data_IF_780933569857
#
_entry.id   IF_780933569857
#
_cell.length_a   1.000
_cell.length_b   1.000
_cell.length_c   1.000
_cell.angle_alpha   90.00
_cell.angle_beta   90.00
_cell.angle_gamma   90.00
#
_symmetry.space_group_name_H-M   'P 1'
#
loop_
_entity.id
_entity.type
_entity.pdbx_description
1 polymer ?
#
# COMPACT_ATOMS: atom_id res chain seq x y z
N UNK A 1 -11.18 -6.73 -6.49
CA UNK A 1 -11.40 -5.26 -5.93
C UNK A 1 -11.90 -5.48 -4.34
N UNK A 2 -13.46 -6.26 -4.55
CA UNK A 2 -14.34 -6.20 -3.18
C UNK A 2 -13.31 -6.69 -1.92
N UNK A 3 -12.15 -7.27 -1.98
CA UNK A 3 -11.75 -8.22 -1.19
C UNK A 3 -10.82 -7.32 -0.19
N UNK A 4 -9.92 -6.56 -0.92
CA UNK A 4 -9.08 -5.82 -0.23
C UNK A 4 -9.48 -4.86 0.76
N UNK A 5 -10.14 -4.23 1.06
CA UNK A 5 -11.01 -3.22 2.01
C UNK A 5 -11.41 -4.24 3.36
N UNK A 6 -12.36 -5.20 2.33
CA UNK A 6 -13.01 -5.80 3.69
C UNK A 6 -11.76 -6.60 4.49
N UNK A 7 -10.60 -7.37 4.29
CA UNK A 7 -9.56 -7.58 4.82
C UNK A 7 -8.88 -6.35 5.87
N UNK A 8 -8.75 -5.34 5.22
CA UNK A 8 -8.41 -3.59 6.20
C UNK A 8 -9.57 -3.79 7.25
N UNK A 9 -10.80 -3.85 6.87
CA UNK A 9 -11.56 -3.42 7.69
C UNK A 9 -12.11 -4.27 8.48
N UNK A 10 -12.01 -6.08 8.18
CA UNK A 10 -12.47 -6.92 8.69
C UNK A 10 -12.00 -7.10 10.29
N UNK A 11 -12.83 -7.58 10.94
CA UNK A 11 -12.87 -7.90 12.66
C UNK A 11 -11.29 -9.26 12.58
N UNK A 12 -10.41 -9.05 13.24
CA UNK A 12 -9.42 -10.23 13.61
C UNK A 12 -10.35 -10.71 14.67
N UNK A 13 -10.58 -11.93 15.07
CA UNK A 13 -11.36 -12.75 16.17
C UNK A 13 -10.31 -12.24 17.38
N UNK A 14 -11.75 -12.28 18.49
CA UNK A 14 -10.87 -11.94 19.62
C UNK A 14 -9.80 -11.96 20.78
N UNK A 15 -9.09 -13.07 20.18
CA UNK A 15 -7.74 -13.45 20.31
C UNK A 15 -6.47 -12.56 20.11
N UNK A 16 -6.59 -11.30 19.36
CA UNK A 16 -4.93 -10.88 18.96
C UNK A 16 -5.64 -9.26 19.52
N UNK A 17 -4.37 -9.14 20.51
CA UNK A 17 -3.68 -7.93 20.96
C UNK A 17 -2.75 -7.75 19.97
N UNK A 18 -2.40 -8.41 18.58
CA UNK A 18 -1.52 -8.53 17.76
C UNK A 18 -1.59 -7.18 16.64
N UNK A 19 -0.38 -7.23 15.95
CA UNK A 19 -0.56 -5.43 15.19
C UNK A 19 -0.27 -6.72 14.08
N UNK A 20 -1.54 -6.32 13.26
CA UNK A 20 -1.76 -7.25 12.37
C UNK A 20 -0.98 -6.41 10.20
N UNK A 21 -0.25 -7.38 9.77
CA UNK A 21 0.60 -6.60 8.83
C UNK A 21 0.13 -7.40 7.23
N UNK A 22 -0.11 -6.73 6.73
CA UNK A 22 -0.89 -7.07 5.30
C UNK A 22 -0.08 -6.90 4.39
N UNK A 23 0.73 -7.83 3.39
CA UNK A 23 1.67 -7.37 1.93
C UNK A 23 0.89 -7.87 0.98
N UNK A 24 0.68 -6.60 0.23
CA UNK A 24 0.42 -6.65 -1.53
C UNK A 24 1.80 -7.29 -1.99
N UNK A 25 1.60 -8.69 -2.38
CA UNK A 25 3.54 -9.34 -3.27
C UNK A 25 2.97 -8.80 -4.67
N UNK A 26 3.96 -8.65 -5.75
CA UNK A 26 3.85 -8.80 -6.85
C UNK A 26 4.71 -8.04 -7.94
N UNK A 27 4.80 -8.68 -9.20
CA UNK A 27 5.98 -8.05 -9.76
C UNK A 27 5.56 -6.19 -10.01
N UNK A 28 7.37 -5.61 -10.40
CA UNK A 28 7.09 -4.41 -11.10
C UNK A 28 6.06 -3.93 -12.43
N UNK A 29 5.07 -2.87 -12.14
CA UNK A 29 4.20 -2.63 -13.46
C UNK A 29 2.60 -2.99 -12.80
N UNK A 30 2.18 -4.05 -11.84
CA UNK A 30 1.51 -4.59 -11.60
C UNK A 30 0.38 -3.27 -10.92
N UNK A 31 1.01 -2.08 -10.45
CA UNK A 31 0.24 -1.75 -10.06
C UNK A 31 -0.15 -1.77 -8.49
N UNK A 32 0.42 -2.08 -7.63
CA UNK A 32 0.82 -2.53 -6.17
C UNK A 32 0.32 -1.47 -5.50
N UNK A 33 0.97 -0.41 -5.48
CA UNK A 33 1.05 1.18 -4.48
C UNK A 33 -0.06 1.63 -5.28
N UNK A 34 -0.84 1.78 -6.55
CA UNK A 34 -1.78 2.33 -7.03
C UNK A 34 -3.09 1.47 -6.12
N UNK A 35 -3.24 0.48 -6.22
CA UNK A 35 -4.03 -0.61 -5.32
C UNK A 35 -3.91 -0.50 -3.48
N UNK A 36 -2.81 -0.45 -3.29
CA UNK A 36 -2.60 0.01 -1.37
C UNK A 36 -3.19 1.79 -1.07
N UNK A 37 -3.06 2.54 -1.65
CA UNK A 37 -3.40 3.91 -2.49
C UNK A 37 -4.52 4.15 -2.18
N UNK A 38 -5.33 3.44 -3.15
CA UNK A 38 -6.98 2.94 -3.24
C UNK A 38 -7.22 2.76 -1.63
N UNK A 39 -6.92 1.29 -1.82
CA UNK A 39 -6.59 0.81 -0.71
C UNK A 39 -6.91 1.64 0.76
N UNK A 40 -6.03 2.52 1.05
CA UNK A 40 -5.60 3.68 2.06
C UNK A 40 -6.61 4.77 2.22
N UNK A 41 -7.60 5.17 0.64
CA UNK A 41 -8.38 6.44 0.72
C UNK A 41 -10.02 6.31 0.23
N UNK A 42 -10.38 4.85 0.42
CA UNK A 42 -11.67 4.52 0.62
C UNK A 42 -12.11 4.61 1.53
N UNK A 43 -13.59 5.72 1.64
CA UNK A 43 -14.44 6.19 2.55
C UNK A 43 -14.93 5.03 3.88
N UNK A 44 -15.12 3.34 3.86
CA UNK A 44 -15.02 2.80 4.74
C UNK A 44 -13.46 2.64 5.71
N UNK A 45 -12.74 2.38 5.06
CA UNK A 45 -11.26 2.33 5.80
C UNK A 45 -11.17 4.01 6.70
N UNK A 46 -11.00 4.64 5.59
CA UNK A 46 -11.32 6.14 6.53
C UNK A 46 -12.07 6.45 7.17
N UNK A 47 -13.39 5.77 7.74
CA UNK A 47 -14.10 5.60 8.82
C UNK A 47 -13.43 4.92 10.23
N UNK A 48 -13.40 3.76 9.38
CA UNK A 48 -12.52 3.12 10.27
C UNK A 48 -11.10 3.03 11.31
N UNK A 49 -10.42 4.03 10.93
CA UNK A 49 -9.21 4.47 11.59
C UNK A 49 -8.98 5.20 11.89
N UNK A 50 -8.75 5.66 13.50
CA UNK A 50 -8.72 7.05 13.89
C UNK A 50 -7.36 7.77 13.52
N UNK A 51 -6.49 6.91 12.78
CA UNK A 51 -5.13 7.98 12.11
C UNK A 51 -5.00 6.79 10.96
N UNK A 52 -4.30 7.74 10.40
CA UNK A 52 -3.93 7.09 8.98
C UNK A 52 -2.93 7.49 8.56
N UNK A 53 -1.84 6.98 8.49
CA UNK A 53 -0.14 7.06 8.11
C UNK A 53 0.29 6.66 6.83
N UNK A 54 0.70 6.88 5.41
CA UNK A 54 1.19 6.78 4.43
C UNK A 54 2.81 6.94 4.81
N UNK A 55 3.75 5.93 4.24
CA UNK A 55 4.93 6.37 4.59
C UNK A 55 5.82 5.98 2.93
N UNK A 56 6.29 6.63 2.24
CA UNK A 56 7.13 6.15 1.19
C UNK A 56 8.56 6.26 1.80
N UNK A 57 9.05 4.65 1.45
CA UNK A 57 10.34 4.76 1.97
C UNK A 57 11.27 4.75 0.91
N UNK A 58 12.21 5.80 0.69
CA UNK A 58 14.01 5.71 0.13
C UNK A 58 14.44 4.41 0.31
N UNK A 59 15.01 4.26 -0.78
CA UNK A 59 16.79 3.15 -0.46
C UNK A 59 18.08 4.35 -0.72
N UNK A 60 18.64 3.72 0.47
CA UNK A 60 18.73 3.00 1.67
C UNK A 60 17.98 3.48 2.60
N UNK A 61 17.06 2.49 3.26
CA UNK A 61 16.52 2.36 4.69
C UNK A 61 17.07 3.65 5.66
N UNK A 62 16.03 4.61 6.06
CA UNK A 62 16.58 5.73 6.93
C UNK A 62 15.44 5.76 8.06
N UNK A 63 15.49 4.66 8.77
CA UNK A 63 14.61 4.52 10.54
C UNK A 63 14.61 6.15 10.62
N UNK A 64 15.47 7.19 10.95
CA UNK A 64 15.13 7.97 11.39
C UNK A 64 14.09 9.48 10.08
N UNK A 65 14.37 8.91 9.42
CA UNK A 65 13.51 9.66 8.17
C UNK A 65 11.97 9.16 8.29
N UNK A 66 12.08 7.78 8.24
CA UNK A 66 10.78 6.84 8.28
C UNK A 66 9.83 7.30 10.01
N UNK A 67 10.43 7.52 10.63
CA UNK A 67 10.12 8.01 12.19
C UNK A 67 9.12 9.45 11.80
N UNK A 68 10.87 10.23 11.48
CA UNK A 68 9.89 12.41 11.37
C UNK A 68 8.78 11.85 10.28
N UNK A 69 8.32 10.75 9.16
CA UNK A 69 7.18 11.26 8.17
C UNK A 69 6.26 10.67 8.88
N UNK A 70 6.46 9.89 9.75
CA UNK A 70 4.91 9.63 10.26
C UNK A 70 4.99 10.53 11.69
N UNK A 71 5.67 10.77 12.55
CA UNK A 71 5.71 12.58 13.32
C UNK A 71 5.09 13.17 13.03
N UNK A 72 4.91 13.91 11.66
CA UNK A 72 4.32 15.14 10.96
C UNK A 72 2.89 14.45 10.66
N UNK A 73 2.48 13.78 10.25
CA UNK A 73 1.26 13.17 10.48
C UNK A 73 0.28 13.67 11.37
N UNK A 74 1.09 13.97 12.60
CA UNK A 74 0.15 14.57 13.56
C UNK A 74 0.21 16.13 13.71
N UNK A 75 1.11 16.63 12.98
CA UNK A 75 0.79 18.39 12.94
C UNK A 75 2.38 18.80 13.83
N UNK A 76 3.20 17.71 14.53
CA UNK A 76 4.38 17.52 15.07
C UNK A 76 5.01 18.67 14.39
N UNK A 77 5.78 19.90 14.33
CA UNK A 77 6.40 20.31 13.25
C UNK A 77 7.70 19.96 13.13
N UNK A 78 9.10 20.18 12.54
CA UNK A 78 9.81 19.74 12.19
C UNK A 78 10.36 19.36 14.05
N UNK A 79 10.56 18.32 14.72
CA UNK A 79 11.44 17.68 15.60
C UNK A 79 13.19 18.10 15.94
N UNK A 80 13.92 19.06 16.21
CA UNK A 80 15.22 19.17 16.55
C UNK A 80 15.86 17.33 16.49
N UNK A 81 15.28 16.64 17.79
CA UNK A 81 15.26 15.01 17.65
C UNK A 81 15.58 14.21 16.53
N UNK A 82 17.12 13.96 16.34
CA UNK A 82 17.60 13.18 15.84
C UNK A 82 17.53 11.45 16.05
N UNK A 83 17.74 11.20 17.39
CA UNK A 83 17.62 9.89 17.75
C UNK A 83 16.62 9.08 17.81
N UNK A 84 16.76 7.42 17.08
CA UNK A 84 15.65 7.08 16.69
C UNK A 84 14.92 6.31 18.03
N UNK A 85 15.63 6.25 19.22
CA UNK A 85 14.84 5.88 20.34
C UNK A 85 14.26 7.16 20.25
N UNK A 86 14.22 8.19 20.81
CA UNK A 86 13.53 9.39 21.01
C UNK A 86 11.69 9.72 20.27
N UNK A 87 12.37 9.32 18.66
CA UNK A 87 11.08 9.49 17.58
C UNK A 87 10.38 8.23 17.97
N UNK A 88 10.89 6.89 18.45
CA UNK A 88 10.03 5.89 18.41
C UNK A 88 9.00 6.30 19.66
N UNK A 89 9.43 6.96 20.67
CA UNK A 89 8.89 6.96 22.16
C UNK A 89 7.69 7.80 22.21
N UNK A 90 8.21 8.56 20.87
CA UNK A 90 6.97 9.82 20.62
C UNK A 90 6.28 9.34 19.91
N UNK A 91 6.27 8.53 18.69
CA UNK A 91 5.24 7.76 18.01
C UNK A 91 4.43 6.67 19.04
N UNK A 92 5.29 6.16 19.80
CA UNK A 92 4.42 5.22 20.91
C UNK A 92 3.10 6.24 21.74
N UNK A 93 3.79 6.88 22.33
CA UNK A 93 2.53 8.05 22.96
C UNK A 93 1.80 8.89 21.75
N UNK A 94 1.73 9.38 20.77
CA UNK A 94 0.67 9.59 20.23
C UNK A 94 0.11 8.38 19.46
N UNK A 95 0.41 7.39 18.89
CA UNK A 95 -0.63 6.34 18.33
C UNK A 95 -1.67 5.65 19.79
N UNK A 96 -1.17 6.26 21.23
CA UNK A 96 -1.51 5.15 22.52
C UNK A 96 -2.83 5.16 22.39
N UNK A 97 -3.62 4.00 22.22
CA UNK A 97 -4.97 3.96 22.67
C UNK A 97 -5.82 4.51 21.37
N UNK A 98 -4.96 4.68 20.25
CA UNK A 98 -5.71 4.74 18.80
C UNK A 98 -5.93 3.66 17.97
N UNK A 99 -6.54 3.60 17.37
CA UNK A 99 -6.84 2.98 16.13
C UNK A 99 -5.67 3.50 14.31
N UNK A 100 -4.71 2.72 14.52
CA UNK A 100 -4.12 3.27 13.54
C UNK A 100 -3.95 2.19 12.35
N UNK A 101 -3.58 2.72 11.29
CA UNK A 101 -3.57 2.05 9.84
C UNK A 101 -2.34 2.92 9.01
N UNK A 102 -0.99 1.88 8.99
CA UNK A 102 0.06 2.42 8.03
C UNK A 102 0.59 2.12 6.98
N UNK A 103 0.15 2.43 5.86
CA UNK A 103 0.26 2.13 5.19
C UNK A 103 2.24 2.54 4.42
N UNK A 104 2.86 1.40 3.64
CA UNK A 104 4.15 1.61 3.99
C UNK A 104 4.60 1.15 2.23
N UNK A 105 4.99 1.93 1.72
CA UNK A 105 5.67 1.85 -0.04
C UNK A 105 6.61 2.15 -0.43
N UNK A 106 7.08 1.09 -1.42
CA UNK A 106 8.72 0.95 -1.78
C UNK A 106 9.85 0.16 -1.16
N UNK A 107 10.60 0.22 -2.21
CA UNK A 107 11.68 -1.18 -1.80
C UNK A 107 12.50 -1.06 -0.07
N UNK A 108 11.82 -2.30 0.16
CA UNK A 108 12.29 -2.82 1.36
C UNK A 108 13.68 -3.33 1.21
N UNK A 109 14.49 -2.90 2.35
CA UNK A 109 15.67 -4.05 2.70
C UNK A 109 14.90 -5.15 3.09
N UNK A 110 16.03 -6.01 2.74
CA UNK A 110 16.21 -7.47 3.17
C UNK A 110 16.41 -7.54 4.98
N UNK A 111 16.48 -6.82 5.54
CA UNK A 111 16.70 -6.57 6.96
C UNK A 111 15.46 -6.40 8.03
N UNK A 112 15.09 -7.48 8.97
CA UNK A 112 14.11 -7.16 9.69
C UNK A 112 14.56 -6.23 10.82
N UNK A 113 16.04 -5.91 11.14
CA UNK A 113 16.24 -5.26 12.12
C UNK A 113 15.75 -3.74 11.88
N UNK A 114 15.52 -3.07 11.03
CA UNK A 114 15.24 -1.57 10.35
C UNK A 114 14.25 -1.84 10.80
N UNK A 115 12.94 -3.08 10.64
CA UNK A 115 11.56 -2.47 10.57
C UNK A 115 11.13 -3.18 12.06
N UNK A 116 11.72 -3.80 13.08
CA UNK A 116 11.27 -4.47 14.12
C UNK A 116 10.78 -3.20 15.29
N UNK A 117 11.78 -1.86 15.28
CA UNK A 117 11.72 -1.12 16.31
C UNK A 117 9.79 -0.58 15.78
N UNK A 118 10.07 0.04 14.55
CA UNK A 118 8.43 0.33 14.20
C UNK A 118 7.68 -0.29 14.15
N UNK A 119 7.37 -1.90 13.84
CA UNK A 119 6.42 -3.17 14.62
C UNK A 119 6.10 -2.88 15.97
N UNK A 120 7.21 -2.43 16.71
CA UNK A 120 6.89 -2.74 18.54
C UNK A 120 6.43 -1.39 19.03
N UNK A 121 6.82 -0.45 18.29
CA UNK A 121 6.14 0.87 18.29
C UNK A 121 4.79 1.04 18.13
N UNK A 122 4.92 0.68 16.28
CA UNK A 122 2.75 0.71 16.48
C UNK A 122 1.81 -0.35 17.41
N UNK A 123 2.67 -1.30 17.91
CA UNK A 123 1.72 -2.11 19.07
C UNK A 123 1.30 -1.55 20.28
N UNK A 124 1.71 -0.58 20.88
CA UNK A 124 1.27 0.93 21.43
C UNK A 124 -0.15 1.26 21.06
N UNK A 125 -0.31 1.15 19.60
CA UNK A 125 -1.75 1.44 19.22
C UNK A 125 -3.01 0.43 19.47
N UNK A 126 -4.50 1.34 19.30
CA UNK A 126 -4.87 0.15 19.83
C UNK A 126 -5.76 -0.67 18.98
N UNK A 127 -6.37 -2.21 19.88
CA UNK A 127 -6.62 -3.34 19.15
C UNK A 127 -7.37 -3.21 17.56
N UNK A 128 -6.66 -4.43 16.81
CA UNK A 128 -7.35 -4.04 15.07
C UNK A 128 -6.09 -2.39 14.28
N UNK A 129 -5.25 -2.12 15.56
CA UNK A 129 -4.50 -1.50 14.23
C UNK A 129 -3.82 -2.40 13.15
N UNK A 130 -3.66 -2.28 12.00
CA UNK A 130 -2.94 -2.74 10.99
C UNK A 130 -2.13 -1.53 10.30
N UNK A 131 -1.28 -2.49 9.33
CA UNK A 131 0.29 -2.42 8.54
C UNK A 131 -0.43 -2.67 7.28
N UNK A 132 -0.45 -2.17 5.91
CA UNK A 132 -0.24 -2.35 5.11
C UNK A 132 0.95 -1.95 4.17
N UNK A 133 1.71 -3.41 3.42
CA UNK A 133 2.65 -3.30 3.09
C UNK A 133 2.81 -3.40 1.26
N UNK A 134 3.55 -2.82 0.06
CA UNK A 134 3.43 -3.32 -1.22
C UNK A 134 4.61 -3.66 -0.92
N UNK A 135 5.14 -4.64 -2.05
CA UNK A 135 6.47 -5.40 -2.19
C UNK A 135 6.95 -6.10 -3.42
N UNK A 136 7.67 -6.39 -3.75
CA UNK A 136 8.23 -7.35 -4.94
C UNK A 136 8.55 -8.84 -4.60
N UNK A 137 8.70 -8.75 -3.23
CA UNK A 137 9.88 -10.05 -2.97
C UNK A 137 8.97 -10.35 -1.58
N UNK A 138 8.33 -12.28 -1.66
CA UNK A 138 8.00 -12.58 -0.93
C UNK A 138 8.69 -12.82 0.46
N UNK A 139 10.20 -12.98 0.50
CA UNK A 139 10.94 -13.09 1.61
C UNK A 139 10.35 -11.79 2.39
N UNK A 140 10.20 -10.11 2.01
CA UNK A 140 10.00 -8.91 2.65
C UNK A 140 8.65 -9.90 3.54
N UNK A 141 7.89 -10.21 2.59
CA UNK A 141 6.25 -10.01 3.44
C UNK A 141 6.43 -11.25 5.01
N UNK A 142 7.18 -12.41 4.49
CA UNK A 142 7.78 -13.61 5.54
C UNK A 142 8.50 -12.67 6.45
N UNK A 143 9.45 -11.88 6.34
CA UNK A 143 10.20 -11.14 7.34
C UNK A 143 9.26 -10.05 8.21
N UNK A 144 8.57 -9.47 7.17
CA UNK A 144 7.46 -8.63 8.34
C UNK A 144 6.90 -9.06 9.35
N UNK A 145 6.94 -10.69 8.89
CA UNK A 145 5.92 -11.32 9.93
C UNK A 145 4.11 -11.07 8.96
N UNK A 146 3.85 -10.93 7.67
CA UNK A 146 2.80 -10.93 7.64
C UNK A 146 1.67 -11.54 7.65
N UNK A 147 0.54 -11.50 8.78
CA UNK A 147 -0.19 -12.23 8.90
C UNK A 147 -1.24 -12.36 7.64
N UNK A 148 -1.44 -11.54 6.28
CA UNK A 148 -1.69 -11.98 5.20
C UNK A 148 -1.11 -11.31 3.99
N UNK A 149 -0.83 -12.38 3.38
CA UNK A 149 -0.11 -12.26 1.53
C UNK A 149 -1.14 -12.25 0.77
N UNK A 150 -0.93 -11.29 -0.04
CA UNK A 150 -2.05 -10.76 -1.35
C UNK A 150 -0.69 -11.19 -2.48
N UNK A 151 -0.57 -12.07 -3.27
CA UNK A 151 0.35 -12.46 -4.59
C UNK A 151 -0.99 -11.76 -5.60
N UNK A 152 -0.21 -10.57 -6.29
CA UNK A 152 -0.80 -9.99 -7.24
C UNK A 152 -0.68 -10.23 -8.45
N UNK A 153 -1.29 -10.84 -9.39
CA UNK A 153 -1.41 -11.34 -10.45
C UNK A 153 -1.16 -10.67 -11.30
N UNK A 154 -1.14 -10.64 -12.75
CA UNK A 154 -1.18 -10.21 -14.45
C UNK A 154 -2.77 -10.10 -14.31
N UNK A 155 -3.12 -9.00 -14.97
CA UNK A 155 -4.36 -9.00 -15.64
C UNK A 155 -4.71 -9.88 -16.67
N UNK A 156 -6.24 -10.77 -17.28
CA UNK A 156 -6.17 -10.96 -17.75
C UNK A 156 -6.07 -10.13 -19.35
N UNK A 157 -6.33 -10.72 -20.62
CA UNK A 157 -6.49 -9.78 -21.73
C UNK A 157 -7.59 -8.71 -21.51
N UNK A 158 -8.67 -9.79 -20.83
CA UNK A 158 -10.14 -9.09 -20.94
C UNK A 158 -10.12 -7.80 -19.79
N UNK A 159 -9.40 -7.84 -18.80
CA UNK A 159 -9.66 -7.02 -17.43
C UNK A 159 -8.32 -6.02 -17.68
N UNK A 160 -7.39 -6.58 -18.80
CA UNK A 160 -6.21 -4.89 -19.23
C UNK A 160 -6.91 -4.56 -20.16
N UNK A 161 -7.64 -5.12 -20.72
CA UNK A 161 -8.67 -4.34 -21.94
C UNK A 161 -9.41 -3.08 -21.13
N UNK A 162 -10.32 -3.47 -20.19
CA UNK A 162 -11.41 -3.08 -19.63
C UNK A 162 -10.62 -1.58 -18.93
N UNK A 163 -9.51 -2.34 -18.34
CA UNK A 163 -8.65 -0.70 -17.91
C UNK A 163 -7.73 0.30 -19.02
N UNK A 164 -7.51 -0.59 -20.10
CA UNK A 164 -7.08 0.04 -20.98
C UNK A 164 -8.35 1.12 -21.62
N UNK A 165 -9.12 0.47 -21.96
CA UNK A 165 -10.13 1.06 -22.91
C UNK A 165 -11.13 2.06 -21.76
N UNK A 166 -11.19 2.21 -20.56
CA UNK A 166 -11.58 3.21 -19.63
C UNK A 166 -10.89 4.54 -19.80
N UNK A 167 -9.61 4.46 -20.57
CA UNK A 167 -8.64 5.25 -20.33
C UNK A 167 -8.09 6.21 -21.94
N UNK A 168 -8.54 5.31 -22.77
CA UNK A 168 -8.22 5.60 -23.94
C UNK A 168 -9.35 6.22 -24.59
N UNK A 169 -10.65 5.95 -24.55
CA UNK A 169 -11.88 5.87 -24.72
C UNK A 169 -12.74 6.83 -24.04
N UNK A 170 -11.99 7.85 -23.12
CA UNK A 170 -13.10 8.54 -22.50
C UNK A 170 -14.00 9.25 -22.57
N UNK A 171 -13.08 10.47 -24.14
CA UNK A 171 -13.47 11.52 -24.63
C UNK A 171 -13.77 11.23 -26.14
N UNK A 172 -14.04 9.87 -26.56
CA UNK A 172 -13.81 9.03 -27.58
C UNK A 172 -15.79 9.22 -28.21
N UNK A 173 -16.05 9.75 -29.07
CA UNK A 173 -17.35 9.17 -29.73
C UNK A 173 -17.54 7.79 -29.94
N UNK A 174 -18.88 7.33 -30.04
CA UNK A 174 -18.97 5.88 -30.65
C UNK A 174 -18.33 5.16 -32.04
N UNK A 175 -18.21 5.86 -33.10
CA UNK A 175 -17.76 5.51 -33.62
C UNK A 175 -15.90 5.69 -33.68
N UNK A 176 -15.67 6.60 -32.99
CA UNK A 176 -14.15 6.28 -32.88
C UNK A 176 -13.66 4.88 -32.00
N UNK A 177 -14.52 4.97 -31.13
CA UNK A 177 -14.54 3.57 -30.04
C UNK A 177 -14.44 2.52 -30.54
N UNK A 178 -15.13 2.65 -31.55
CA UNK A 178 -15.37 0.92 -32.54
C UNK A 178 -13.81 0.60 -33.18
N UNK A 179 -13.57 2.02 -33.94
CA UNK A 179 -11.96 2.05 -35.04
C UNK A 179 -11.72 1.54 -33.71
N UNK A 180 -11.12 1.89 -32.82
CA UNK A 180 -9.85 2.03 -32.52
C UNK A 180 -9.75 -0.01 -31.51
N UNK A 181 -10.96 0.12 -31.00
CA UNK A 181 -10.81 -1.10 -30.29
C UNK A 181 -10.28 -2.42 -30.91
N UNK A 182 -10.22 -2.61 -31.89
CA UNK A 182 -8.90 -3.80 -32.50
C UNK A 182 -7.83 -3.42 -32.50
N UNK A 183 -7.33 -2.31 -32.76
CA UNK A 183 -6.17 -1.42 -32.37
C UNK A 183 -5.73 -1.50 -30.62
N UNK A 184 -6.62 -0.98 -29.84
CA UNK A 184 -6.34 -1.49 -28.61
C UNK A 184 -6.23 -3.02 -27.93
N UNK A 185 -6.93 -3.52 -28.71
CA UNK A 185 -6.70 -4.74 -28.13
C UNK A 185 -5.38 -5.19 -28.80
N UNK A 186 -5.38 -5.15 -29.89
CA UNK A 186 -3.64 -5.44 -30.12
C UNK A 186 -2.62 -5.03 -28.93
N UNK A 187 -3.22 -3.86 -28.53
CA UNK A 187 -1.87 -3.16 -27.58
C UNK A 187 -1.94 -3.80 -26.20
N UNK A 188 -3.14 -4.41 -25.67
CA UNK A 188 -3.31 -4.80 -24.49
C UNK A 188 -2.55 -6.22 -24.59
N UNK A 189 -2.85 -7.27 -25.57
CA UNK A 189 -2.54 -8.02 -25.45
C UNK A 189 -0.82 -8.43 -25.70
N UNK A 190 0.31 -7.13 -26.28
CA UNK A 190 1.21 -6.66 -26.31
C UNK A 190 1.73 -6.19 -24.28
N UNK A 191 0.70 -5.89 -24.12
CA UNK A 191 1.03 -5.36 -22.85
C UNK A 191 1.18 -6.50 -21.36
N UNK A 192 0.85 -7.90 -21.90
CA UNK A 192 1.01 -9.23 -21.32
C UNK A 192 0.27 -8.81 -19.85
N UNK A 193 -1.28 -8.26 -19.78
CA UNK A 193 -1.69 -8.37 -18.27
C UNK A 193 -0.85 -7.21 -17.56
N UNK A 194 0.28 -6.53 -17.77
CA UNK A 194 0.81 -5.28 -17.19
C UNK A 194 -0.45 -4.00 -17.14
N UNK A 195 -0.67 -3.70 -16.41
CA UNK A 195 -1.57 -2.35 -16.42
C UNK A 195 -0.95 -0.76 -16.34
N UNK A 196 0.39 -1.06 -15.96
CA UNK A 196 1.48 0.04 -16.00
C UNK A 196 2.00 0.19 -17.61
N UNK A 197 2.04 -0.81 -18.23
CA UNK A 197 2.66 -1.05 -19.91
C UNK A 197 1.45 -0.59 -20.20
N UNK A 198 0.26 -0.91 -20.78
CA UNK A 198 -1.33 -0.76 -21.03
C UNK A 198 -0.96 1.27 -20.58
N UNK A 199 -0.85 1.79 -19.71
CA UNK A 199 -0.72 3.25 -19.47
C UNK A 199 -0.13 3.81 -20.41
N UNK A 200 1.65 3.00 -20.33
CA UNK A 200 2.31 3.81 -21.14
C UNK A 200 1.83 3.80 -22.91
N UNK A 201 1.19 3.37 -23.25
CA UNK A 201 0.67 3.34 -24.74
C UNK A 201 -0.14 4.11 -24.99
N UNK A 202 -0.73 4.89 -24.13
CA UNK A 202 -2.04 6.23 -24.01
C UNK A 202 -1.12 7.25 -23.87
N UNK A 203 0.53 7.32 -23.27
CA UNK A 203 1.36 8.60 -23.83
C UNK A 203 1.53 8.95 -24.92
#
# INVERSE_FOLDING_TARGET
MSSLWSILIGKSSEEERNLHVISLVGMAGIEKTSLAQLAFNHCLVKAHFDIRIWVCVSEPFDQCKVAKAIIQVFGVGDSNVTELQSLLEQICELIKGRKCFLGIDYEWTEDSTLWEPFRLALQNGAPGSKILITTRKNIVAKMMGSTYTINLEVLSNKDCWLVFSKIALCDKNFEECKQLEHIGRKIVKKCKGLPLAAKLFLK
#
